data_IF_428038768174
#
_entry.id   IF_428038768174
#
_cell.length_a   1.000
_cell.length_b   1.000
_cell.length_c   1.000
_cell.angle_alpha   90.00
_cell.angle_beta   90.00
_cell.angle_gamma   90.00
#
_symmetry.space_group_name_H-M   'P 1'
#
loop_
_entity.id
_entity.type
_entity.pdbx_description
1 polymer ?
#
# COMPACT_ATOMS: atom_id res chain seq x y z
N UNK A 1 -25.18 8.60 8.44
CA UNK A 1 -24.06 9.54 9.57
C UNK A 1 -23.29 10.14 8.81
N UNK A 2 -22.96 11.09 9.43
CA UNK A 2 -22.12 12.61 8.99
C UNK A 2 -20.44 12.07 8.76
N UNK A 3 -19.31 12.82 8.38
CA UNK A 3 -18.21 12.85 8.69
C UNK A 3 -17.81 13.11 9.84
N UNK A 4 -19.19 14.03 10.64
CA UNK A 4 -18.24 13.79 11.45
C UNK A 4 -18.68 12.82 13.00
N UNK A 5 -19.67 12.34 12.73
CA UNK A 5 -19.94 10.97 13.35
C UNK A 5 -19.00 9.98 12.63
N UNK A 6 -18.40 9.92 11.74
CA UNK A 6 -17.81 8.95 11.10
C UNK A 6 -16.41 9.06 12.26
N UNK A 7 -15.79 10.24 12.49
CA UNK A 7 -14.31 10.58 13.23
C UNK A 7 -14.62 10.04 14.39
N UNK A 8 -15.76 10.54 15.13
CA UNK A 8 -15.86 10.47 16.53
C UNK A 8 -15.94 8.78 17.11
N UNK A 9 -16.94 7.70 15.82
CA UNK A 9 -16.73 6.62 16.20
C UNK A 9 -15.29 5.55 15.63
N UNK A 10 -14.54 6.13 15.32
CA UNK A 10 -13.57 5.90 14.46
C UNK A 10 -12.31 5.85 16.03
N UNK A 11 -12.48 7.41 16.72
CA UNK A 11 -11.68 7.17 18.04
C UNK A 11 -12.53 5.95 18.63
N UNK A 12 -13.92 6.19 19.00
CA UNK A 12 -14.53 5.34 20.24
C UNK A 12 -13.81 3.97 20.18
N UNK A 13 -14.16 3.19 18.75
CA UNK A 13 -13.52 1.96 18.45
C UNK A 13 -12.30 1.50 18.45
N UNK A 14 -11.26 3.08 18.77
CA UNK A 14 -9.76 2.59 18.87
C UNK A 14 -9.04 2.48 17.35
N UNK A 15 -10.41 2.74 16.27
CA UNK A 15 -9.20 3.01 15.09
C UNK A 15 -8.30 4.07 15.08
N UNK A 16 -8.30 4.99 15.55
CA UNK A 16 -7.63 6.37 15.77
C UNK A 16 -6.70 6.15 17.11
N UNK A 17 -5.64 5.72 17.28
CA UNK A 17 -4.73 5.57 18.28
C UNK A 17 -3.64 6.53 18.01
N UNK A 18 -3.22 6.97 19.30
CA UNK A 18 -1.80 8.23 19.30
C UNK A 18 -1.17 7.22 21.13
N UNK A 19 -0.14 7.87 20.25
CA UNK A 19 1.36 6.94 21.21
C UNK A 19 2.18 7.01 20.29
N UNK A 20 3.50 5.87 20.76
CA UNK A 20 4.51 5.44 19.60
C UNK A 20 3.92 4.76 19.20
N UNK A 21 4.33 4.28 17.55
CA UNK A 21 4.17 3.15 16.76
C UNK A 21 4.94 3.11 15.52
N UNK A 22 5.63 1.89 15.71
CA UNK A 22 7.05 1.38 15.01
C UNK A 22 6.21 1.41 13.11
N UNK A 23 5.99 2.16 12.35
CA UNK A 23 6.06 1.98 10.91
C UNK A 23 6.96 0.72 10.21
N UNK A 24 6.32 0.28 9.52
CA UNK A 24 7.26 -0.88 8.49
C UNK A 24 8.71 -0.01 7.86
N UNK A 25 8.42 1.14 7.79
CA UNK A 25 9.96 2.24 7.50
C UNK A 25 10.92 2.18 8.48
N UNK A 26 10.43 1.79 9.96
CA UNK A 26 10.81 1.80 11.50
C UNK A 26 10.84 3.35 11.67
N UNK A 27 10.11 4.21 11.20
CA UNK A 27 10.01 5.59 11.78
C UNK A 27 8.91 5.49 12.69
N UNK A 28 9.13 5.99 14.22
CA UNK A 28 8.08 6.34 14.96
C UNK A 28 7.28 6.86 14.81
N UNK A 29 6.17 6.66 14.71
CA UNK A 29 4.64 7.66 14.34
C UNK A 29 4.21 7.57 15.83
N UNK A 30 4.04 9.22 15.53
CA UNK A 30 2.83 9.72 17.38
C UNK A 30 1.67 9.13 17.01
N UNK A 31 1.10 8.64 15.76
CA UNK A 31 -0.43 7.86 15.74
C UNK A 31 0.05 6.90 14.98
N UNK A 32 -1.46 5.98 14.85
CA UNK A 32 -2.06 4.76 13.76
C UNK A 32 -3.50 5.02 13.55
N UNK A 33 -3.88 4.56 12.42
CA UNK A 33 -4.69 4.35 11.68
C UNK A 33 -5.55 3.23 11.37
N UNK A 34 -5.83 2.71 11.62
CA UNK A 34 -6.41 1.28 11.53
C UNK A 34 -7.83 0.81 11.21
N UNK A 35 -7.88 1.20 9.79
CA UNK A 35 -9.55 0.74 9.31
C UNK A 35 -9.74 -0.20 9.23
N UNK A 36 -8.86 -1.68 9.20
CA UNK A 36 -9.59 -2.50 9.46
C UNK A 36 -10.63 -2.86 10.80
N UNK A 37 -10.10 -2.03 11.53
CA UNK A 37 -11.19 -2.35 12.99
C UNK A 37 -12.84 -2.09 12.23
N UNK A 38 -12.91 -1.41 11.37
CA UNK A 38 -14.34 -0.92 11.36
C UNK A 38 -14.92 -2.36 10.65
N UNK A 39 -14.62 -3.44 10.04
CA UNK A 39 -15.29 -4.64 9.16
C UNK A 39 -15.79 -5.41 10.91
N UNK A 40 -15.51 -5.00 11.73
CA UNK A 40 -16.22 -5.82 13.00
C UNK A 40 -17.66 -4.74 13.60
N UNK A 41 -17.86 -3.48 12.85
CA UNK A 41 -18.84 -2.62 13.22
C UNK A 41 -19.56 -2.34 11.75
N UNK A 42 -21.37 -3.31 11.65
CA UNK A 42 -21.64 -3.31 10.65
C UNK A 42 -22.08 -1.71 10.35
N UNK A 43 -22.71 -1.19 11.32
CA UNK A 43 -22.96 0.17 11.21
C UNK A 43 -21.78 0.84 10.86
N UNK A 44 -21.15 1.36 11.45
CA UNK A 44 -19.64 2.07 10.95
C UNK A 44 -18.98 1.94 9.27
N UNK A 45 -19.32 0.33 9.04
CA UNK A 45 -18.99 0.03 7.85
C UNK A 45 -19.87 0.51 6.86
N UNK A 46 -21.17 0.31 7.02
CA UNK A 46 -22.43 1.13 6.26
C UNK A 46 -22.29 1.98 6.10
N UNK A 47 -22.13 2.85 7.26
CA UNK A 47 -21.73 4.32 6.95
C UNK A 47 -21.09 4.98 6.65
N UNK A 48 -19.46 4.45 6.25
CA UNK A 48 -18.41 4.97 5.40
C UNK A 48 -18.41 4.53 3.83
N UNK A 49 -19.11 3.23 3.75
CA UNK A 49 -20.20 2.82 2.32
C UNK A 49 -21.30 3.98 1.73
N UNK A 50 -21.94 4.09 2.38
CA UNK A 50 -22.89 5.08 2.22
C UNK A 50 -22.17 6.50 1.75
N UNK A 51 -21.38 7.30 2.88
CA UNK A 51 -20.23 8.67 2.72
C UNK A 51 -19.70 8.35 1.35
N UNK A 52 -18.96 7.67 0.63
CA UNK A 52 -18.47 7.18 -0.31
C UNK A 52 -19.19 7.05 -1.54
N UNK A 53 -20.32 6.60 -0.99
CA UNK A 53 -21.50 6.09 -2.75
C UNK A 53 -22.08 7.19 -2.90
N UNK A 54 -22.56 8.52 -1.82
CA UNK A 54 -23.19 9.75 -2.10
C UNK A 54 -21.86 10.56 -2.34
N UNK A 55 -20.46 10.53 -2.26
CA UNK A 55 -19.74 11.29 -2.91
C UNK A 55 -19.37 11.18 -4.17
N UNK A 56 -19.45 10.19 -5.07
CA UNK A 56 -18.87 9.54 -5.93
C UNK A 56 -20.41 9.15 -7.14
N UNK A 57 -21.06 9.19 -6.72
CA UNK A 57 -22.66 8.91 -7.68
C UNK A 57 -22.38 9.17 -9.18
N UNK A 58 -21.99 10.92 -8.97
CA UNK A 58 -22.31 11.38 -10.27
C UNK A 58 -20.75 11.32 -10.98
N UNK A 59 -20.04 10.43 -10.28
CA UNK A 59 -18.83 9.98 -11.31
C UNK A 59 -18.72 9.83 -12.18
N UNK A 60 -17.93 9.76 -13.44
CA UNK A 60 -18.33 8.84 -14.69
C UNK A 60 -17.32 7.34 -14.57
N UNK A 61 -17.93 6.37 -14.51
CA UNK A 61 -17.54 4.88 -14.22
C UNK A 61 -18.10 3.59 -14.59
N UNK A 62 -17.80 3.01 -14.92
CA UNK A 62 -18.43 1.49 -15.18
C UNK A 62 -18.34 0.44 -13.96
N UNK A 63 -17.27 0.62 -13.62
CA UNK A 63 -16.86 -0.83 -12.56
C UNK A 63 -16.36 -0.30 -11.29
N UNK A 64 -16.19 -1.35 -10.16
CA UNK A 64 -15.64 -0.44 -9.30
C UNK A 64 -14.15 -1.56 -8.52
N UNK A 65 -13.96 -0.97 -8.06
CA UNK A 65 -12.67 -2.33 -7.15
C UNK A 65 -12.07 -1.77 -6.07
N UNK A 66 -11.66 -2.82 -5.27
CA UNK A 66 -10.90 -2.48 -4.01
C UNK A 66 -9.05 -2.84 -3.49
N UNK A 67 -9.07 -1.82 -3.23
CA UNK A 67 -7.48 -2.57 -3.46
C UNK A 67 -7.36 -3.90 -1.59
N UNK A 68 -6.84 -4.73 -2.34
CA UNK A 68 -6.86 -5.77 -0.97
C UNK A 68 -6.14 -5.23 0.75
N UNK A 69 -6.86 -5.45 1.60
CA UNK A 69 -7.61 -6.25 2.03
C UNK A 69 -8.85 -5.62 2.61
N UNK A 70 -8.20 -4.32 3.41
CA UNK A 70 -9.30 -3.14 4.45
C UNK A 70 -10.37 -2.85 3.40
N UNK A 71 -9.96 -2.25 1.94
CA UNK A 71 -10.84 -1.54 1.24
C UNK A 71 -11.91 -2.35 0.22
N UNK A 72 -11.84 -4.05 0.70
CA UNK A 72 -12.77 -5.02 -0.33
C UNK A 72 -14.19 -4.75 0.64
N UNK A 73 -14.35 -4.74 1.45
CA UNK A 73 -15.81 -5.09 1.97
C UNK A 73 -16.40 -3.29 2.11
N UNK A 74 -15.64 -2.48 2.16
CA UNK A 74 -16.13 -1.13 1.68
C UNK A 74 -16.44 -0.83 -0.01
N UNK A 75 -15.37 -1.34 -0.71
CA UNK A 75 -15.78 -1.35 -2.06
C UNK A 75 -17.01 -1.92 -2.51
N UNK A 76 -16.93 -3.32 -1.86
CA UNK A 76 -18.05 -4.32 -2.06
C UNK A 76 -20.08 -3.57 -1.97
N UNK A 77 -19.51 -2.70 -0.66
CA UNK A 77 -20.81 -2.37 0.00
C UNK A 77 -21.23 -0.97 -1.08
N UNK A 78 -19.74 -0.36 -1.45
CA UNK A 78 -20.35 0.67 -2.50
C UNK A 78 -20.81 0.36 -3.19
N UNK A 79 -20.25 -0.84 -4.25
CA UNK A 79 -20.62 -0.89 -5.40
C UNK A 79 -21.97 -1.77 -5.59
N UNK A 80 -22.83 -2.26 -4.37
CA UNK A 80 -23.80 -2.97 -4.03
C UNK A 80 -24.49 -2.19 -3.81
N UNK A 81 -24.09 -0.53 -3.22
CA UNK A 81 -25.48 0.76 -3.09
C UNK A 81 -25.25 1.55 -4.24
N UNK A 82 -24.33 1.12 -5.63
CA UNK A 82 -23.84 2.15 -6.57
C UNK A 82 -25.03 1.27 -7.72
N UNK A 83 -24.80 0.22 -7.60
CA UNK A 83 -25.45 -0.72 -8.20
C UNK A 83 -24.58 -1.37 -9.46
N UNK A 84 -23.39 -0.91 -9.27
CA UNK A 84 -22.10 -1.23 -10.30
C UNK A 84 -21.53 -2.48 -9.82
N UNK A 85 -20.76 -3.17 -10.79
CA UNK A 85 -20.05 -4.10 -11.14
C UNK A 85 -18.52 -4.42 -10.06
N UNK A 86 -18.72 -5.35 -8.78
CA UNK A 86 -17.28 -5.18 -8.33
C UNK A 86 -16.46 -6.05 -9.15
N UNK A 87 -15.18 -5.25 -9.26
CA UNK A 87 -13.93 -6.60 -10.02
C UNK A 87 -12.98 -6.46 -8.68
N UNK A 88 -11.80 -7.00 -8.51
CA UNK A 88 -11.14 -7.09 -7.53
C UNK A 88 -9.43 -7.63 -8.11
N UNK A 89 -8.61 -7.53 -7.36
CA UNK A 89 -6.86 -8.08 -7.94
C UNK A 89 -6.86 -8.85 -6.59
N UNK A 90 -6.25 -10.15 -7.03
CA UNK A 90 -5.82 -11.23 -5.78
C UNK A 90 -4.56 -10.58 -5.59
N UNK A 91 -4.05 -10.54 -4.30
CA UNK A 91 -2.77 -10.73 -3.81
C UNK A 91 -1.60 -11.81 -4.24
N UNK A 92 -2.22 -12.65 -4.43
CA UNK A 92 -1.32 -14.07 -4.46
C UNK A 92 -1.76 -14.05 -5.55
N UNK A 93 -0.89 -14.83 -6.96
CA UNK A 93 -0.62 -15.77 -8.19
C UNK A 93 -1.15 -17.21 -7.76
N UNK A 94 -2.40 -16.91 -8.62
CA UNK A 94 -2.57 -18.48 -8.77
C UNK A 94 -2.17 -19.47 -9.58
N UNK A 95 -1.12 -20.47 -9.30
CA UNK A 95 -0.67 -21.22 -10.50
C UNK A 95 -1.62 -22.10 -11.50
N UNK A 96 -2.33 -22.06 -11.04
CA UNK A 96 -3.20 -23.17 -11.66
C UNK A 96 -4.98 -22.68 -12.00
N UNK A 97 -5.36 -22.59 -12.88
CA UNK A 97 -6.92 -22.14 -13.74
C UNK A 97 -6.47 -21.44 -14.62
N UNK A 98 -7.86 -20.57 -14.71
CA UNK A 98 -7.82 -19.25 -16.24
C UNK A 98 -6.95 -17.97 -16.23
N UNK A 99 -5.74 -18.01 -15.23
CA UNK A 99 -4.57 -17.25 -15.50
C UNK A 99 -4.73 -15.77 -14.95
N UNK A 100 -5.96 -15.55 -14.78
CA UNK A 100 -6.42 -13.81 -14.62
C UNK A 100 -6.17 -13.41 -12.79
N UNK A 101 -5.19 -12.53 -12.43
CA UNK A 101 -4.89 -11.98 -11.37
C UNK A 101 -6.03 -11.26 -10.61
N UNK A 102 -7.24 -10.68 -11.34
CA UNK A 102 -8.09 -10.07 -11.51
C UNK A 102 -9.21 -10.68 -11.31
N UNK A 103 -10.40 -10.77 -10.44
CA UNK A 103 -11.72 -11.37 -10.70
C UNK A 103 -12.73 -10.19 -10.86
N UNK A 104 -13.59 -10.80 -11.59
CA UNK A 104 -14.76 -10.42 -11.29
C UNK A 104 -15.04 -10.24 -13.51
N UNK A 105 -16.01 -9.64 -13.99
CA UNK A 105 -16.84 -9.67 -15.33
C UNK A 105 -16.36 -7.89 -15.32
N UNK A 106 -15.41 -7.74 -16.54
CA UNK A 106 -15.11 -6.44 -16.89
C UNK A 106 -14.80 -6.95 -18.67
N UNK A 107 -14.70 -5.63 -19.38
CA UNK A 107 -14.76 -5.38 -21.01
C UNK A 107 -13.76 -4.93 -20.69
N UNK A 108 -12.70 -4.54 -21.82
CA UNK A 108 -12.32 -3.67 -22.70
C UNK A 108 -12.00 -2.17 -22.46
N UNK A 109 -11.73 -1.58 -22.06
CA UNK A 109 -12.26 0.08 -21.95
C UNK A 109 -12.79 0.50 -21.03
N UNK A 110 -13.50 -0.89 -20.10
CA UNK A 110 -14.13 -0.41 -18.92
C UNK A 110 -13.29 0.81 -17.87
N UNK A 111 -13.96 2.05 -17.48
CA UNK A 111 -13.92 2.93 -16.52
C UNK A 111 -13.78 2.31 -15.54
N UNK A 112 -12.60 2.10 -14.37
CA UNK A 112 -12.43 1.55 -13.24
C UNK A 112 -12.41 2.25 -12.27
N UNK A 113 -13.06 2.68 -11.31
CA UNK A 113 -12.62 3.81 -9.91
C UNK A 113 -12.24 2.68 -8.67
N UNK A 114 -11.09 3.25 -8.61
CA UNK A 114 -10.14 2.11 -7.00
C UNK A 114 -11.05 3.00 -5.70
N UNK A 115 -10.95 2.27 -5.23
CA UNK A 115 -11.56 2.80 -3.70
C UNK A 115 -10.40 2.34 -3.15
N UNK A 116 -9.63 2.72 -2.06
CA UNK A 116 -8.59 2.52 -0.91
C UNK A 116 -9.25 2.56 1.00
N UNK A 117 -8.90 1.98 1.47
CA UNK A 117 -9.16 2.52 2.86
C UNK A 117 -8.34 4.04 3.08
N UNK A 118 -7.29 3.85 3.18
CA UNK A 118 -6.40 5.19 3.58
C UNK A 118 -4.97 5.27 2.15
N UNK A 119 -4.33 6.42 2.12
CA UNK A 119 -3.58 7.10 1.33
C UNK A 119 -2.75 7.39 2.36
N UNK A 120 -1.11 6.57 2.27
CA UNK A 120 0.36 7.28 2.48
C UNK A 120 0.90 8.14 1.60
N UNK A 121 1.15 6.95 0.86
CA UNK A 121 1.79 6.84 -0.55
C UNK A 121 1.13 6.66 -2.08
N UNK A 122 1.20 7.01 -2.95
CA UNK A 122 0.70 6.51 -4.14
C UNK A 122 0.98 5.21 -4.69
N UNK A 123 2.03 4.69 -4.56
CA UNK A 123 2.57 3.44 -4.38
C UNK A 123 1.97 2.40 -4.70
N UNK A 124 1.35 2.22 -3.86
CA UNK A 124 -0.28 0.93 -3.54
C UNK A 124 -0.91 1.17 -4.86
N UNK A 125 -1.46 2.21 -4.88
CA UNK A 125 -2.59 2.47 -5.90
C UNK A 125 -1.68 2.62 -7.18
N UNK A 126 -0.70 2.98 -7.77
CA UNK A 126 0.38 3.41 -8.88
C UNK A 126 0.33 1.71 -9.08
N UNK A 127 0.76 0.85 -8.61
CA UNK A 127 0.55 -0.85 -8.94
C UNK A 127 -0.23 -1.76 -9.34
N UNK A 128 -1.55 -0.70 -8.46
CA UNK A 128 -2.85 -1.45 -8.42
C UNK A 128 -3.45 -0.90 -10.10
N UNK A 129 -3.38 0.63 -10.50
CA UNK A 129 -3.61 0.81 -11.86
C UNK A 129 -3.04 0.12 -13.09
N UNK A 130 -1.72 0.30 -12.54
CA UNK A 130 -0.74 -0.29 -14.00
C UNK A 130 -1.74 -1.85 -14.06
N UNK A 131 -1.91 -2.73 -12.80
CA UNK A 131 -2.42 -4.10 -13.25
C UNK A 131 -3.98 -4.08 -14.00
N UNK A 132 -4.50 -3.05 -13.50
CA UNK A 132 -5.84 -2.65 -14.49
C UNK A 132 -5.76 -2.70 -15.90
N UNK A 133 -4.83 -1.72 -15.88
CA UNK A 133 -4.19 -1.38 -17.03
C UNK A 133 -3.75 -2.16 -18.70
N UNK A 134 -2.94 -3.15 -17.41
CA UNK A 134 -2.27 -4.02 -18.30
C UNK A 134 -3.62 -5.47 -18.72
N UNK A 135 -4.89 -5.30 -18.04
CA UNK A 135 -5.70 -5.90 -18.46
C UNK A 135 -7.04 -5.55 -19.15
N UNK A 136 -6.57 -3.91 -19.61
CA UNK A 136 -7.23 -3.34 -20.82
C UNK A 136 -8.39 -2.68 -20.42
N UNK A 137 -7.87 -2.31 -18.64
CA UNK A 137 -9.14 -1.71 -17.77
C UNK A 137 -8.78 -0.12 -17.79
N UNK A 138 -9.56 1.00 -17.84
CA UNK A 138 -8.98 2.39 -17.41
C UNK A 138 -9.17 2.69 -16.11
N UNK A 139 -8.46 3.44 -15.45
CA UNK A 139 -8.03 3.82 -14.46
C UNK A 139 -7.79 5.15 -14.22
N UNK A 140 -8.63 6.16 -13.64
CA UNK A 140 -8.56 7.86 -13.62
C UNK A 140 -8.54 8.61 -12.15
N UNK A 141 -9.68 7.62 -11.50
CA UNK A 141 -9.86 8.00 -10.70
C UNK A 141 -9.71 6.97 -9.09
N UNK A 142 -9.17 8.04 -8.00
CA UNK A 142 -8.99 7.17 -6.85
C UNK A 142 -10.01 7.64 -5.98
N UNK A 143 -10.52 6.59 -5.07
CA UNK A 143 -11.35 6.93 -4.06
C UNK A 143 -10.80 6.71 -2.49
N UNK A 144 -10.33 7.41 -1.62
CA UNK A 144 -10.06 7.02 -0.50
C UNK A 144 -10.71 7.16 0.74
N UNK A 145 -10.75 6.76 1.86
CA UNK A 145 -11.40 6.67 3.18
C UNK A 145 -10.71 7.88 3.78
N UNK A 146 -9.56 7.85 3.98
CA UNK A 146 -8.65 8.78 4.85
C UNK A 146 -7.57 9.12 3.58
N UNK A 147 -7.37 10.54 3.66
CA UNK A 147 -5.97 11.20 2.96
C UNK A 147 -5.34 11.01 4.19
N UNK A 148 -4.15 10.69 4.78
CA UNK A 148 -2.76 11.05 6.14
C UNK A 148 -1.74 11.20 4.92
N UNK A 149 -1.48 11.30 3.83
CA UNK A 149 -0.47 11.64 2.72
C UNK A 149 -0.32 13.24 3.41
N UNK A 150 0.88 14.02 3.20
CA UNK A 150 1.40 15.52 2.86
C UNK A 150 1.54 15.70 1.28
N UNK A 151 1.61 14.91 0.41
CA UNK A 151 1.37 14.68 -1.10
C UNK A 151 0.62 14.00 -2.08
N UNK A 152 0.04 13.38 -1.25
CA UNK A 152 -0.32 11.74 -2.12
C UNK A 152 -1.37 12.61 -3.66
N UNK A 153 -1.87 13.29 -3.41
CA UNK A 153 -2.66 14.17 -4.72
C UNK A 153 -1.47 14.24 -5.54
N UNK A 154 -0.42 15.11 -5.33
CA UNK A 154 0.41 15.50 -6.21
C UNK A 154 1.41 14.28 -6.99
N UNK A 155 1.72 13.13 -6.18
CA UNK A 155 2.32 11.75 -6.21
C UNK A 155 1.27 11.13 -7.64
N UNK A 156 -0.13 10.85 -7.58
CA UNK A 156 -1.23 10.45 -8.06
C UNK A 156 -1.49 11.16 -9.51
N UNK A 157 -1.57 12.82 -9.45
CA UNK A 157 -1.67 13.63 -10.50
C UNK A 157 -0.05 13.44 -11.51
N UNK A 158 1.05 13.51 -11.04
CA UNK A 158 1.85 13.58 -11.60
C UNK A 158 2.37 11.86 -12.93
N UNK A 159 1.24 10.47 -12.27
CA UNK A 159 1.28 9.81 -12.75
C UNK A 159 -0.19 10.21 -13.81
N UNK A 160 -0.90 10.66 -13.91
CA UNK A 160 -2.31 11.21 -14.60
C UNK A 160 -3.14 10.89 -14.10
N UNK A 161 -3.56 10.18 -12.69
CA UNK A 161 -4.49 9.60 -12.10
C UNK A 161 -4.90 10.87 -11.23
N UNK A 162 -6.31 10.74 -10.46
CA UNK A 162 -7.13 11.71 -9.81
C UNK A 162 -6.91 11.04 -8.41
N UNK A 163 -6.66 11.96 -7.21
CA UNK A 163 -7.52 11.35 -5.49
C UNK A 163 -8.35 12.10 -5.07
N UNK A 164 -9.26 11.47 -4.72
CA UNK A 164 -10.59 11.76 -4.03
C UNK A 164 -10.51 11.11 -2.63
N UNK A 165 -10.66 12.14 -1.49
CA UNK A 165 -10.62 11.66 -0.23
C UNK A 165 -11.74 11.62 0.21
N UNK A 166 -12.15 11.24 1.51
CA UNK A 166 -13.87 11.40 2.26
C UNK A 166 -13.56 12.29 3.27
N UNK A 167 -12.32 12.17 3.52
CA UNK A 167 -11.47 13.22 4.86
C UNK A 167 -10.12 13.34 5.12
N UNK A 168 -9.65 14.31 5.41
CA UNK A 168 -8.11 14.42 5.45
C UNK A 168 -7.70 14.15 6.99
N UNK A 169 -6.17 13.70 6.87
CA UNK A 169 -6.36 14.16 8.29
C UNK A 169 -6.06 14.96 9.46
N UNK A 170 -5.87 16.17 8.40
CA UNK A 170 -6.12 17.75 8.95
C UNK A 170 -7.43 17.66 9.53
N UNK A 171 -8.32 17.64 8.77
CA UNK A 171 -9.97 17.48 9.16
C UNK A 171 -9.74 16.73 10.52
N UNK A 172 -9.49 15.46 10.87
CA UNK A 172 -10.01 14.43 11.70
C UNK A 172 -8.99 15.09 12.86
N UNK A 173 -8.28 15.42 12.98
CA UNK A 173 -7.09 16.18 13.91
C UNK A 173 -7.86 17.85 14.53
N UNK A 174 -8.30 18.29 13.54
CA UNK A 174 -9.56 19.54 13.57
C UNK A 174 -10.39 19.22 14.46
N UNK A 175 -11.26 18.25 14.05
CA UNK A 175 -12.47 17.71 14.67
C UNK A 175 -12.17 17.11 16.17
N UNK A 176 -11.05 16.30 16.29
CA UNK A 176 -10.72 15.47 17.67
C UNK A 176 -10.14 16.31 18.43
N UNK A 177 -9.51 17.81 18.36
CA UNK A 177 -9.23 18.55 18.75
C UNK A 177 -10.41 19.58 19.47
N UNK A 178 -11.46 20.28 18.46
CA UNK A 178 -12.97 20.64 18.73
C UNK A 178 -13.64 19.82 19.66
N UNK A 179 -13.78 18.32 19.91
CA UNK A 179 -13.96 16.99 20.65
C UNK A 179 -13.55 17.24 22.21
N UNK A 180 -12.17 18.29 22.05
CA UNK A 180 -11.42 17.90 23.62
C UNK A 180 -10.58 16.69 23.66
N UNK A 181 -10.87 15.50 22.92
CA UNK A 181 -10.32 14.39 22.96
C UNK A 181 -8.94 14.27 22.28
N UNK A 182 -7.98 15.26 21.38
CA UNK A 182 -6.76 15.67 21.55
C UNK A 182 -6.14 16.95 22.05
N UNK A 183 -5.02 17.37 22.22
CA UNK A 183 -4.85 18.40 22.99
C UNK A 183 -4.22 18.89 21.36
N UNK A 184 -4.18 20.44 21.54
CA UNK A 184 -3.44 21.74 20.52
C UNK A 184 -1.60 20.91 20.17
N UNK A 185 -1.32 20.23 21.43
CA UNK A 185 0.47 20.15 21.53
C UNK A 185 0.30 18.65 20.59
N UNK A 186 -0.31 17.86 20.64
CA UNK A 186 -0.63 16.65 19.76
C UNK A 186 -1.26 16.64 18.52
N UNK A 187 -1.74 17.38 18.05
CA UNK A 187 -2.34 18.70 16.76
C UNK A 187 -0.70 18.65 16.00
N UNK A 188 -0.08 19.75 16.55
CA UNK A 188 1.37 19.81 16.23
C UNK A 188 2.19 18.72 16.12
N UNK A 189 2.13 18.11 17.11
CA UNK A 189 3.47 16.67 16.83
C UNK A 189 2.79 15.78 15.68
N UNK A 190 1.37 15.29 15.44
CA UNK A 190 1.33 14.52 14.12
C UNK A 190 1.58 15.35 12.67
N UNK A 191 1.22 16.83 12.94
CA UNK A 191 1.23 17.07 11.64
C UNK A 191 3.01 17.62 11.79
N UNK A 192 3.68 17.93 12.38
CA UNK A 192 5.35 17.86 12.35
C UNK A 192 5.85 16.70 11.74
N UNK A 193 5.15 15.51 12.03
CA UNK A 193 5.48 14.14 11.88
C UNK A 193 4.88 13.89 10.34
N UNK A 194 4.18 14.31 10.29
CA UNK A 194 3.72 13.94 8.77
C UNK A 194 4.18 15.19 7.70
N UNK A 195 4.55 15.85 8.11
CA UNK A 195 4.81 16.91 6.58
C UNK A 195 6.90 16.44 7.15
N UNK A 196 7.40 15.65 7.95
CA UNK A 196 8.66 15.29 8.20
C UNK A 196 8.76 13.99 6.84
N UNK A 197 7.63 13.18 6.57
CA UNK A 197 7.36 12.27 5.71
C UNK A 197 7.55 12.53 3.94
N UNK A 198 6.87 13.59 4.25
CA UNK A 198 7.48 14.43 2.51
C UNK A 198 9.12 14.53 2.32
N UNK A 199 9.90 14.86 3.14
CA UNK A 199 11.22 15.07 2.72
C UNK A 199 11.69 13.60 2.16
N UNK A 200 12.52 14.35 0.98
CA UNK A 200 13.17 13.23 0.21
C UNK A 200 13.99 12.48 1.36
N UNK A 201 13.35 11.15 1.03
CA UNK A 201 14.67 10.19 2.04
C UNK A 201 16.34 10.67 1.90
N UNK A 202 16.50 11.68 2.57
CA UNK A 202 18.24 12.24 2.86
C UNK A 202 19.12 10.90 2.32
N UNK A 203 19.52 11.00 1.14
CA UNK A 203 19.97 9.62 0.39
C UNK A 203 21.25 9.14 0.68
N UNK A 204 20.77 8.20 1.83
CA UNK A 204 21.70 7.57 2.81
C UNK A 204 22.88 7.25 1.94
N UNK A 205 24.15 8.16 2.48
CA UNK A 205 25.02 8.26 1.32
C UNK A 205 25.50 6.30 1.74
N UNK A 206 25.60 5.59 0.35
CA UNK A 206 25.45 4.38 0.40
C UNK A 206 27.17 3.72 1.30
N UNK A 207 26.74 2.75 2.12
CA UNK A 207 28.27 2.61 2.64
C UNK A 207 29.23 1.91 1.54
N UNK A 208 30.14 1.42 2.02
CA UNK A 208 31.34 0.97 1.21
C UNK A 208 30.77 -0.67 0.74
N UNK A 209 29.99 -1.55 1.00
CA UNK A 209 29.57 -2.45 0.59
C UNK A 209 28.28 -2.33 0.15
N UNK A 210 27.27 -0.76 0.36
CA UNK A 210 26.24 -0.77 -0.68
C UNK A 210 26.54 -0.54 -1.97
N UNK A 211 27.61 0.48 -1.86
CA UNK A 211 28.58 1.08 -3.15
C UNK A 211 28.88 -0.16 -4.15
N UNK A 212 29.62 -1.53 -3.76
CA UNK A 212 30.15 -2.26 -4.58
C UNK A 212 29.03 -3.12 -5.25
N UNK A 213 27.97 -2.98 -4.30
CA UNK A 213 26.76 -3.99 -4.67
C UNK A 213 26.02 -3.35 -5.88
N UNK A 214 25.91 -1.89 -6.02
CA UNK A 214 25.10 -1.44 -6.73
C UNK A 214 25.99 -1.19 -8.26
N UNK A 215 27.76 -1.15 -7.59
CA UNK A 215 28.63 -1.18 -9.16
C UNK A 215 28.15 -2.62 -9.65
N UNK A 216 27.71 -3.95 -8.85
CA UNK A 216 28.14 -4.88 -9.20
C UNK A 216 26.88 -5.05 -9.70
N UNK A 217 25.51 -4.76 -9.89
CA UNK A 217 24.07 -4.67 -10.24
C UNK A 217 24.29 -3.88 -11.48
N UNK A 218 25.23 -3.07 -11.79
CA UNK A 218 25.22 -2.19 -12.85
C UNK A 218 26.52 -2.78 -14.04
N UNK A 219 27.17 -3.54 -13.08
CA UNK A 219 28.44 -3.93 -14.13
C UNK A 219 27.42 -5.34 -14.64
N UNK A 220 26.44 -5.95 -14.30
CA UNK A 220 26.68 -7.11 -14.16
C UNK A 220 24.56 -6.63 -14.72
N UNK A 221 24.21 -6.08 -15.08
CA UNK A 221 22.82 -5.31 -15.52
C UNK A 221 21.90 -6.50 -15.07
N UNK A 222 22.05 -6.96 -13.44
CA UNK A 222 21.34 -7.98 -12.67
C UNK A 222 21.11 -7.46 -11.35
N UNK A 223 20.18 -8.12 -10.95
CA UNK A 223 19.41 -7.98 -9.38
C UNK A 223 19.68 -9.67 -8.77
N UNK A 224 20.02 -10.51 -9.42
CA UNK A 224 19.87 -12.11 -9.20
C UNK A 224 20.92 -12.03 -7.64
N UNK A 225 20.39 -12.68 -6.60
CA UNK A 225 20.71 -12.52 -5.29
C UNK A 225 20.41 -14.34 -5.07
N UNK A 226 21.47 -14.71 -4.62
CA UNK A 226 21.33 -16.57 -4.27
C UNK A 226 21.57 -16.43 -3.17
N UNK A 227 20.72 -17.59 -2.61
CA UNK A 227 20.71 -18.27 -1.51
C UNK A 227 21.13 -19.96 -1.59
N UNK A 228 22.44 -20.33 -1.33
CA UNK A 228 22.92 -21.58 -1.89
C UNK A 228 22.59 -22.25 -0.52
N UNK A 229 22.10 -23.10 -0.26
CA UNK A 229 22.42 -23.70 1.22
C UNK A 229 22.07 -25.68 0.86
N UNK A 230 23.55 -25.48 -0.11
CA UNK A 230 23.74 -27.10 -0.29
C UNK A 230 24.94 -27.77 0.71
N UNK A 231 24.77 -29.13 0.64
CA UNK A 231 26.10 -29.57 1.67
C UNK A 231 27.56 -30.27 1.56
N UNK A 232 27.65 -29.83 -0.50
CA UNK A 232 29.11 -30.51 -0.83
C UNK A 232 29.63 -29.11 -1.20
N UNK A 233 30.55 -28.73 -1.57
CA UNK A 233 31.46 -28.21 -2.21
C UNK A 233 31.00 -28.08 -3.48
N UNK A 234 31.20 -29.45 -4.33
CA UNK A 234 30.99 -29.98 -5.31
C UNK A 234 29.89 -29.28 -6.29
N UNK A 235 28.44 -29.28 -5.49
CA UNK A 235 27.40 -28.77 -5.56
C UNK A 235 27.28 -26.89 -6.09
N UNK A 236 27.67 -27.01 -4.33
CA UNK A 236 28.11 -25.33 -4.36
C UNK A 236 28.60 -24.78 -5.67
N UNK A 237 29.91 -24.98 -5.63
CA UNK A 237 30.53 -24.12 -7.41
C UNK A 237 30.13 -24.58 -8.47
N UNK A 238 29.03 -25.78 -8.26
CA UNK A 238 28.59 -25.64 -9.75
C UNK A 238 27.64 -25.05 -10.18
N UNK A 239 26.89 -24.72 -9.22
CA UNK A 239 25.48 -23.86 -8.91
C UNK A 239 26.33 -22.20 -8.74
N UNK A 240 27.19 -22.04 -8.42
CA UNK A 240 27.88 -20.88 -8.46
C UNK A 240 27.86 -20.63 -9.82
N UNK A 241 28.82 -21.34 -10.23
CA UNK A 241 29.60 -21.14 -11.87
C UNK A 241 28.04 -21.10 -12.87
N UNK A 242 27.44 -21.55 -12.61
CA UNK A 242 26.22 -21.83 -13.34
C UNK A 242 25.44 -20.42 -13.54
N UNK A 243 25.27 -20.00 -12.42
CA UNK A 243 24.54 -18.41 -11.95
C UNK A 243 25.80 -17.26 -12.09
N UNK A 244 27.01 -17.32 -12.55
CA UNK A 244 27.94 -16.35 -12.29
C UNK A 244 28.39 -15.49 -13.10
N UNK A 245 27.39 -15.28 -14.55
CA UNK A 245 27.32 -14.21 -15.15
C UNK A 245 26.10 -13.28 -14.47
N UNK A 246 25.36 -13.90 -13.22
CA UNK A 246 23.77 -13.05 -13.55
C UNK A 246 23.89 -12.47 -11.56
N UNK A 247 24.67 -13.24 -11.03
CA UNK A 247 24.84 -13.14 -9.67
C UNK A 247 25.35 -11.66 -9.22
N UNK A 248 24.75 -11.10 -8.30
CA UNK A 248 24.97 -10.09 -7.83
C UNK A 248 25.65 -10.39 -6.12
N UNK A 249 25.18 -11.09 -5.56
CA UNK A 249 25.57 -11.61 -4.22
C UNK A 249 24.77 -12.64 -3.81
N UNK A 250 25.88 -13.69 -3.54
CA UNK A 250 25.43 -15.01 -2.76
C UNK A 250 25.77 -14.70 -1.26
N UNK A 251 24.47 -15.46 -0.52
CA UNK A 251 24.16 -15.87 0.62
C UNK A 251 24.64 -17.27 0.95
N UNK A 252 24.95 -17.51 2.13
CA UNK A 252 25.16 -19.34 2.26
C UNK A 252 25.77 -19.28 3.76
N UNK A 253 25.06 -20.74 4.31
CA UNK A 253 25.55 -21.15 5.58
C UNK A 253 26.59 -21.81 5.52
N UNK A 254 27.95 -21.70 5.94
CA UNK A 254 29.20 -22.26 5.63
C UNK A 254 29.14 -23.93 6.45
N UNK A 255 28.58 -23.22 7.57
CA UNK A 255 28.31 -24.58 8.84
C UNK A 255 27.54 -26.11 7.83
N UNK A 256 27.16 -25.88 7.13
CA UNK A 256 26.22 -26.95 6.40
C UNK A 256 26.88 -27.65 5.18
N UNK A 257 28.20 -27.15 4.92
CA UNK A 257 28.89 -27.50 3.94
C UNK A 257 30.08 -28.95 4.67
N UNK A 258 29.55 -30.02 4.52
CA UNK A 258 29.84 -31.15 5.03
C UNK A 258 31.68 -31.59 4.65
N UNK A 259 32.22 -30.75 3.72
CA UNK A 259 33.57 -30.69 2.73
C UNK A 259 34.13 -29.63 3.08
N UNK A 260 33.58 -28.42 4.14
CA UNK A 260 34.56 -27.67 4.01
C UNK A 260 35.82 -27.37 4.69
N UNK A 261 36.71 -27.13 3.95
CA UNK A 261 38.18 -26.63 4.62
C UNK A 261 38.45 -25.62 4.95
N UNK A 262 39.25 -25.01 6.18
CA UNK A 262 39.87 -23.53 6.48
C UNK A 262 40.83 -23.26 5.61
N UNK A 263 41.44 -23.93 4.85
CA UNK A 263 42.83 -23.76 3.40
C UNK A 263 42.76 -23.01 2.87
#
# INVERSE_FOLDING_TARGET
MTKEQFVTELEKIGAIKFGKFTLKSGLVSPFYIDLREITSYPELLNGVANLLAEKIKDMDFDIITGIPYTALPIAALVANKLQKPLIYKRKEEKAYGTGGSIVGKFQKGDKCLVIDDLITTGASKIETAEAYEKAGVEVEDFVVVIDRSANGTEELEQHGYKLHSLISLVDILQQLREQELITAAKVKEVEEFTQSLNKPKKSRQPNAMTQKLLEKIEEKRSNLILSLDVETKAEFFQILEAAASEIVMLKTHVDILTDFDDN
#
